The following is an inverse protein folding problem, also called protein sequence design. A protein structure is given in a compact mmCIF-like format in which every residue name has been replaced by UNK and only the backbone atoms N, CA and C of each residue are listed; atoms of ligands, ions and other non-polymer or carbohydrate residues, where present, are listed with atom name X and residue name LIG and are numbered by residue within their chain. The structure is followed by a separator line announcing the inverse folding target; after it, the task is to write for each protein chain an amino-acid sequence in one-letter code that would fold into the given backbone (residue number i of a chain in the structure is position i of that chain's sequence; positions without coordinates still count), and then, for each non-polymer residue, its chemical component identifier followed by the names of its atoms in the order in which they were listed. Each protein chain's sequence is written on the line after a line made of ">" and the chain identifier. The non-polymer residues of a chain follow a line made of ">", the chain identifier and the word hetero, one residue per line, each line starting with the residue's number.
data_IF_143887558441
#
_entry.id   IF_143887558441
#
_cell.length_a   1.000
_cell.length_b   1.000
_cell.length_c   1.000
_cell.angle_alpha   90.00
_cell.angle_beta   90.00
_cell.angle_gamma   90.00
#
_symmetry.space_group_name_H-M   'P 1'
#
loop_
_entity.id
_entity.type
_entity.pdbx_description
1 polymer ?
#
# COMPACT_ATOMS: atom_id res chain seq x y z
N UNK A 1 -2.65 -4.11 14.96
CA UNK A 1 -1.20 -3.62 13.96
C UNK A 1 -1.40 -2.45 13.90
N UNK A 2 -0.62 -1.72 13.45
CA UNK A 2 -0.14 -0.37 13.06
C UNK A 2 -0.38 -0.32 11.44
N UNK A 3 -1.27 0.72 10.95
CA UNK A 3 -1.55 0.77 9.50
C UNK A 3 -0.19 0.65 8.76
N UNK A 4 0.76 1.28 9.33
CA UNK A 4 2.37 1.25 8.78
C UNK A 4 2.79 -0.37 8.04
N UNK A 5 2.28 -1.44 9.68
CA UNK A 5 2.68 -2.57 9.72
C UNK A 5 1.72 -3.40 8.56
N UNK A 6 0.06 -3.14 8.46
CA UNK A 6 -0.21 -3.40 7.68
C UNK A 6 -0.37 -2.93 6.05
N UNK A 7 0.30 -2.05 5.68
CA UNK A 7 0.76 -1.66 4.57
C UNK A 7 1.67 -2.02 4.02
N UNK A 8 2.79 -2.43 4.91
CA UNK A 8 4.09 -3.04 4.83
C UNK A 8 3.87 -4.47 4.75
N UNK A 9 3.05 -5.19 5.03
CA UNK A 9 2.59 -6.53 4.90
C UNK A 9 2.20 -6.40 3.13
N UNK A 10 1.21 -6.02 2.94
CA UNK A 10 0.69 -6.09 2.20
C UNK A 10 1.37 -5.83 1.05
N UNK A 11 2.16 -4.90 0.90
CA UNK A 11 3.15 -4.18 -0.22
C UNK A 11 3.99 -5.62 -0.58
N UNK A 12 4.81 -6.37 0.56
CA UNK A 12 5.41 -7.72 0.62
C UNK A 12 4.65 -8.56 -0.27
N UNK A 13 3.47 -9.08 -0.15
CA UNK A 13 2.65 -10.07 -0.64
C UNK A 13 2.47 -9.78 -2.06
N UNK A 14 3.59 -8.58 -2.57
CA UNK A 14 2.80 -7.81 -3.87
C UNK A 14 4.35 -7.65 -4.68
N UNK A 15 5.59 -8.60 -3.97
CA UNK A 15 6.52 -8.59 -4.67
C UNK A 15 6.70 -8.57 -6.17
N UNK A 16 6.43 -9.13 -6.92
CA UNK A 16 6.28 -8.99 -7.80
C UNK A 16 5.84 -8.16 -8.65
N UNK A 17 4.68 -7.37 -8.00
CA UNK A 17 4.23 -6.42 -8.56
C UNK A 17 4.58 -5.05 -8.63
N UNK A 18 5.58 -4.95 -7.72
CA UNK A 18 6.69 -2.94 -7.26
C UNK A 18 6.91 -2.31 -8.68
N UNK A 19 7.17 -2.96 -9.54
CA UNK A 19 7.46 -2.09 -11.08
C UNK A 19 5.90 -1.25 -11.09
N UNK A 20 5.08 -2.11 -11.14
CA UNK A 20 3.90 -1.51 -11.66
C UNK A 20 3.08 -0.41 -10.70
N UNK A 21 2.99 -0.82 -9.29
CA UNK A 21 3.05 0.53 -8.20
C UNK A 21 3.33 1.49 -8.21
N UNK A 22 4.69 1.04 -8.87
CA UNK A 22 5.89 2.30 -8.80
C UNK A 22 5.10 3.17 -10.35
N UNK A 23 5.16 2.41 -11.30
CA UNK A 23 4.54 3.17 -12.32
C UNK A 23 2.53 3.99 -11.87
N UNK A 24 2.25 2.88 -11.50
CA UNK A 24 0.80 3.59 -11.41
C UNK A 24 0.27 4.42 -10.11
N UNK A 25 1.46 4.66 -9.39
CA UNK A 25 1.40 5.45 -8.12
C UNK A 25 2.67 6.91 -8.40
N UNK A 26 3.09 6.88 -9.11
CA UNK A 26 4.47 7.73 -9.57
C UNK A 26 5.60 7.35 -8.09
N UNK A 27 5.49 6.59 -7.23
CA UNK A 27 6.29 6.13 -6.27
C UNK A 27 7.78 6.17 -6.47
N UNK A 28 8.79 6.62 -5.91
CA UNK A 28 10.01 6.09 -6.12
C UNK A 28 10.45 4.34 -5.63
N UNK A 29 10.78 3.80 -6.24
CA UNK A 29 11.42 2.04 -6.54
C UNK A 29 12.10 2.04 -5.14
N UNK A 30 12.98 2.93 -5.43
CA UNK A 30 14.15 2.95 -4.09
C UNK A 30 13.24 3.10 -2.44
N UNK A 31 12.09 4.00 -2.63
CA UNK A 31 11.58 4.41 -1.16
C UNK A 31 10.81 2.95 -1.21
N UNK A 32 9.86 2.85 -2.12
CA UNK A 32 9.08 1.33 -1.82
C UNK A 32 9.87 0.28 -1.55
N UNK A 33 11.23 -0.16 -1.95
CA UNK A 33 12.00 -1.13 -1.66
C UNK A 33 12.44 -0.91 -0.25
N UNK A 34 13.08 0.65 0.39
CA UNK A 34 13.07 0.82 1.65
C UNK A 34 12.28 0.63 2.64
N UNK A 35 11.10 0.72 2.25
CA UNK A 35 9.76 1.24 3.44
C UNK A 35 9.67 -0.46 3.71
N UNK A 36 9.52 -0.97 2.48
CA UNK A 36 9.36 -2.65 2.50
C UNK A 36 10.10 -3.26 3.55
N UNK A 37 11.53 -3.18 3.49
CA UNK A 37 12.85 -3.32 4.18
C UNK A 37 12.88 -3.03 5.81
N UNK A 38 12.02 -2.22 6.18
CA UNK A 38 12.04 -1.61 7.29
C UNK A 38 12.54 -0.61 7.69
N UNK A 39 13.56 -0.32 6.34
CA UNK A 39 14.46 0.93 6.48
C UNK A 39 13.73 2.57 6.54
N UNK A 40 12.66 3.00 6.41
CA UNK A 40 12.41 4.16 6.77
C UNK A 40 11.69 3.77 8.12
N UNK A 41 12.17 5.09 8.87
CA UNK A 41 11.57 5.26 10.16
C UNK A 41 10.86 5.69 10.16
N UNK A 42 10.37 6.85 9.28
CA UNK A 42 9.06 7.79 9.53
C UNK A 42 8.40 7.90 7.75
N UNK A 43 7.98 7.43 7.53
CA UNK A 43 7.62 7.33 5.96
C UNK A 43 7.08 8.39 5.06
N UNK A 44 6.59 9.53 5.85
CA UNK A 44 6.14 10.54 5.43
C UNK A 44 4.23 10.35 5.24
N UNK A 45 3.65 10.64 5.92
CA UNK A 45 2.01 10.41 5.44
C UNK A 45 1.55 10.87 3.98
N UNK A 46 2.08 11.52 2.93
CA UNK A 46 1.98 11.47 1.49
C UNK A 46 2.17 10.30 0.96
N UNK A 47 3.44 9.48 1.06
CA UNK A 47 3.70 8.38 0.73
C UNK A 47 2.80 7.06 0.68
N UNK A 48 2.48 7.30 2.62
CA UNK A 48 1.81 6.27 2.67
C UNK A 48 0.31 5.90 2.09
N UNK A 49 -0.36 7.05 2.01
CA UNK A 49 -1.58 7.60 1.60
C UNK A 49 -1.52 7.31 0.46
N UNK A 50 -1.17 7.19 -0.50
CA UNK A 50 -1.55 6.99 -2.19
C UNK A 50 -0.34 5.35 -2.12
N UNK A 51 0.53 4.57 -1.34
CA UNK A 51 0.36 3.67 -1.05
C UNK A 51 -0.96 2.87 -0.57
N UNK A 52 -1.60 3.36 1.16
CA UNK A 52 -3.01 3.04 1.41
C UNK A 52 -4.02 2.73 -0.26
N UNK A 53 -4.36 3.80 -0.82
CA UNK A 53 -5.42 4.00 -1.84
C UNK A 53 -5.15 3.54 -2.77
N UNK A 54 -4.17 3.05 -3.14
CA UNK A 54 -3.49 2.49 -4.43
C UNK A 54 -3.82 0.76 -4.00
N UNK A 55 -3.71 0.29 -2.73
CA UNK A 55 -3.36 -0.82 -2.06
C UNK A 55 -5.46 -1.12 -2.05
N UNK A 56 -5.56 -0.45 -1.50
CA UNK A 56 -7.49 -0.50 -1.10
C UNK A 56 -7.78 -0.55 -2.28
N UNK A 57 -7.62 -0.25 -3.49
CA UNK A 57 -8.00 0.06 -4.92
C UNK A 57 -8.18 -1.31 -5.66
N UNK A 58 -6.92 -2.10 -5.20
CA UNK A 58 -6.34 -3.12 -5.85
C UNK A 58 -6.89 -4.25 -4.47
N UNK A 59 -7.66 -3.95 -3.72
CA UNK A 59 -8.52 -5.06 -2.87
C UNK A 59 -7.94 -5.94 -1.96
N UNK A 60 -6.86 -4.95 -1.43
CA UNK A 60 -5.96 -5.56 -0.70
C UNK A 60 -6.00 -5.57 0.60
N UNK A 61 -6.73 -4.11 1.48
CA UNK A 61 -7.46 -4.09 2.71
C UNK A 61 -8.75 -4.81 3.02
N UNK A 62 -8.35 -5.68 3.46
CA UNK A 62 -10.32 -6.75 3.43
C UNK A 62 -11.12 -5.92 3.89
N UNK A 63 -12.13 -6.19 2.68
CA UNK A 63 -13.62 -6.50 3.23
C UNK A 63 -14.02 -5.92 4.27
N UNK A 64 -14.59 -4.76 4.70
CA UNK A 64 -15.43 -4.66 5.62
C UNK A 64 -16.28 -3.41 5.54
N UNK A 65 -17.82 -3.88 5.25
CA UNK A 65 -18.65 -3.52 4.62
C UNK A 65 -18.81 -3.67 2.75
N UNK A 66 -19.34 -4.43 2.34
CA UNK A 66 -21.07 -4.94 2.12
C UNK A 66 -21.82 -3.30 2.63
N UNK A 67 -22.87 -3.32 2.27
CA UNK A 67 -23.51 -2.60 2.45
C UNK A 67 -23.48 -1.26 1.60
N UNK A 68 -23.54 -0.93 0.08
CA UNK A 68 -24.59 -0.08 -0.36
C UNK A 68 -25.12 -0.48 -1.26
N UNK A 69 -27.17 -0.67 -0.80
CA UNK A 69 -27.92 -1.33 -1.15
C UNK A 69 -28.59 -0.88 -2.32
N UNK A 70 -29.39 -1.84 -3.37
CA UNK A 70 -30.27 -1.91 -3.93
C UNK A 70 -30.79 -1.16 -4.82
N UNK A 71 -30.63 -0.94 -6.48
CA UNK A 71 -32.20 -0.71 -7.42
C UNK A 71 -32.10 0.71 -6.87
#
# INVERSE_FOLDING_TARGET
>A
MSIITSIRTELLARKGNWRKICSDTNLSYWWLTKFAQGRISNPGTVNLEILKTYLEKEGAILRQGEERDEQ
#
